data_IF_761785050321
#
_entry.id   IF_761785050321
#
_cell.length_a   1.000
_cell.length_b   1.000
_cell.length_c   1.000
_cell.angle_alpha   90.00
_cell.angle_beta   90.00
_cell.angle_gamma   90.00
#
_symmetry.space_group_name_H-M   'P 1'
#
loop_
_entity.id
_entity.type
_entity.pdbx_description
1 polymer ?
#
# COMPACT_ATOMS: atom_id res chain seq x y z
N UNK A 1 -8.43 -12.68 -1.37
CA UNK A 1 -7.92 -12.05 -0.28
C UNK A 1 -7.76 -10.56 -0.61
N UNK A 2 -9.11 -9.49 -0.20
CA UNK A 2 -9.83 -8.17 -0.33
C UNK A 2 -9.01 -7.04 0.60
N UNK A 3 -7.83 -6.94 0.50
CA UNK A 3 -7.77 -5.77 1.49
C UNK A 3 -8.61 -4.67 1.72
N UNK A 4 -9.23 -4.48 2.79
CA UNK A 4 -9.79 -2.73 2.78
C UNK A 4 -9.02 -1.93 3.38
N UNK A 5 -8.69 -0.37 2.70
CA UNK A 5 -7.92 0.47 3.03
C UNK A 5 -6.69 -0.18 3.14
N UNK A 6 -5.95 -0.30 1.92
CA UNK A 6 -4.21 -0.81 2.03
C UNK A 6 -3.75 0.22 2.40
N UNK A 7 -4.21 1.44 2.52
CA UNK A 7 -2.93 2.52 3.20
C UNK A 7 -3.44 2.53 4.77
N UNK A 8 -4.08 2.22 4.96
CA UNK A 8 -4.49 2.41 7.05
C UNK A 8 -5.40 3.81 6.74
N UNK A 9 -6.04 4.76 6.22
CA UNK A 9 -6.55 5.62 6.07
C UNK A 9 -5.61 6.91 5.47
N UNK A 10 -6.71 8.20 5.07
CA UNK A 10 -5.79 9.85 5.02
C UNK A 10 -4.74 10.06 6.10
N UNK A 11 -4.78 9.66 7.32
CA UNK A 11 -3.76 10.32 8.05
C UNK A 11 -2.40 9.11 8.43
N UNK A 12 -2.65 8.38 7.84
CA UNK A 12 -1.52 7.16 7.39
C UNK A 12 -0.76 7.41 6.38
N UNK A 13 -1.10 7.67 5.09
CA UNK A 13 -0.91 8.23 4.00
C UNK A 13 0.19 9.83 4.43
N UNK A 14 0.23 10.56 5.27
CA UNK A 14 0.87 11.41 5.78
C UNK A 14 2.32 10.59 6.27
N UNK A 15 2.06 9.74 7.24
CA UNK A 15 2.95 8.89 7.49
C UNK A 15 4.02 7.97 7.19
N UNK A 16 3.03 7.55 5.55
CA UNK A 16 4.05 7.04 5.40
C UNK A 16 5.12 7.99 4.05
N UNK A 17 4.98 9.60 4.15
CA UNK A 17 5.73 10.50 3.81
C UNK A 17 7.06 11.02 5.25
N UNK A 18 6.89 10.06 6.21
CA UNK A 18 7.14 10.02 7.47
C UNK A 18 8.33 9.34 7.64
N UNK A 19 9.60 9.18 7.18
CA UNK A 19 11.14 8.46 7.94
C UNK A 19 11.19 7.03 8.14
N UNK A 20 9.57 6.01 7.99
CA UNK A 20 9.56 5.35 8.82
C UNK A 20 9.31 4.13 7.45
N UNK A 21 9.50 5.08 6.31
CA UNK A 21 9.25 4.36 4.99
C UNK A 21 10.42 4.78 3.80
N UNK A 22 11.60 5.06 4.36
CA UNK A 22 12.64 5.43 3.97
C UNK A 22 13.20 4.72 2.28
N UNK A 23 13.09 3.47 2.00
CA UNK A 23 13.28 2.26 0.96
C UNK A 23 11.79 3.22 0.01
N UNK A 24 10.76 3.28 0.11
CA UNK A 24 9.90 3.15 -0.41
C UNK A 24 9.75 4.66 -0.86
N UNK A 25 10.27 5.85 -0.46
CA UNK A 25 10.00 6.88 -0.74
C UNK A 25 11.35 7.50 -1.24
N UNK A 26 12.60 6.69 -1.57
CA UNK A 26 13.75 6.91 -2.25
C UNK A 26 13.43 6.49 -3.49
N UNK A 27 12.85 5.44 -3.57
CA UNK A 27 12.55 5.16 -4.79
C UNK A 27 11.36 5.65 -5.48
N UNK A 28 10.39 5.68 -5.06
CA UNK A 28 9.33 6.87 -5.24
C UNK A 28 10.40 8.17 -6.15
N UNK A 29 11.02 8.93 -5.45
CA UNK A 29 11.72 9.39 -5.75
C UNK A 29 12.67 9.25 -7.03
N UNK A 30 13.27 8.39 -7.14
CA UNK A 30 14.20 7.89 -8.22
C UNK A 30 13.40 7.77 -9.42
N UNK A 31 12.13 7.02 -8.96
CA UNK A 31 11.22 6.68 -10.56
C UNK A 31 10.50 7.99 -10.52
N UNK A 32 10.70 8.94 -9.92
CA UNK A 32 9.54 10.35 -10.36
C UNK A 32 8.22 9.89 -10.02
N UNK A 33 7.89 9.22 -9.13
CA UNK A 33 6.25 8.31 -9.03
C UNK A 33 5.94 9.12 -7.88
N UNK A 34 4.85 9.19 -7.44
CA UNK A 34 4.08 9.36 -6.13
C UNK A 34 4.19 8.18 -5.22
N UNK A 35 4.75 8.06 -3.72
CA UNK A 35 4.83 7.05 -2.95
C UNK A 35 3.18 5.86 -2.75
N UNK A 36 2.00 6.60 -3.24
CA UNK A 36 0.81 6.47 -3.29
C UNK A 36 0.79 5.01 -4.12
N UNK A 37 1.35 5.61 -5.84
CA UNK A 37 0.96 4.81 -7.30
C UNK A 37 2.28 3.34 -6.96
N UNK A 38 3.39 3.92 -6.05
CA UNK A 38 4.01 3.01 -5.75
C UNK A 38 3.95 2.05 -4.77
N UNK A 39 3.22 2.30 -4.01
CA UNK A 39 2.82 1.09 -2.77
C UNK A 39 1.56 0.44 -3.86
N UNK A 40 1.07 0.82 -4.53
CA UNK A 40 -0.09 0.14 -5.41
C UNK A 40 0.44 -1.01 -6.42
N UNK A 41 1.38 -0.26 -6.66
CA UNK A 41 2.09 -1.61 -8.11
C UNK A 41 3.13 -2.04 -7.35
N UNK A 42 3.54 -2.31 -6.11
CA UNK A 42 3.79 -3.17 -4.90
C UNK A 42 3.22 -3.98 -4.94
N UNK A 43 1.90 -3.70 -4.66
CA UNK A 43 0.44 -4.89 -3.77
C UNK A 43 0.56 -5.50 -5.56
N UNK A 44 0.39 -4.96 -6.25
CA UNK A 44 -0.18 -5.84 -7.70
C UNK A 44 1.15 -6.81 -7.91
N UNK A 45 2.69 -6.20 -7.74
CA UNK A 45 3.37 -6.89 -7.99
C UNK A 45 3.55 -7.80 -7.68
N UNK A 46 3.22 -8.14 -6.01
CA UNK A 46 2.97 -8.74 -4.95
C UNK A 46 2.41 -10.15 -5.51
N UNK A 47 1.19 -9.96 -5.98
CA UNK A 47 0.18 -11.33 -6.13
C UNK A 47 -0.60 -10.97 -7.41
N UNK A 48 -1.13 -11.59 -8.85
CA UNK A 48 -1.48 -11.36 -9.70
C UNK A 48 -2.64 -11.02 -9.58
N UNK A 49 -3.82 -11.68 -8.19
CA UNK A 49 -5.39 -11.66 -8.09
C UNK A 49 -5.67 -10.74 -7.35
N UNK A 50 -4.11 -9.66 -6.86
CA UNK A 50 -4.39 -8.29 -6.15
C UNK A 50 -4.98 -7.46 -6.62
N UNK A 51 -6.49 -6.97 -5.77
CA UNK A 51 -6.97 -5.92 -6.91
C UNK A 51 -6.93 -5.34 -5.85
N UNK A 52 -6.37 -3.31 -5.16
CA UNK A 52 -5.98 -2.82 -4.46
C UNK A 52 -7.54 -1.89 -5.07
N UNK A 53 -8.00 -1.82 -3.49
CA UNK A 53 -9.25 -0.69 -3.40
C UNK A 53 -8.70 0.47 -3.31
N UNK A 54 -8.70 1.45 -4.09
CA UNK A 54 -8.16 2.66 -3.41
C UNK A 54 -9.63 3.69 -3.07
N UNK A 55 -9.98 4.48 -1.26
CA UNK A 55 -10.15 5.08 -0.68
C UNK A 55 -10.80 6.47 -1.70
N UNK A 56 -10.03 6.81 -2.71
CA UNK A 56 -9.61 8.26 -3.17
C UNK A 56 -11.05 8.79 -4.17
N UNK A 57 -11.35 9.98 -3.05
CA UNK A 57 -12.50 10.53 -3.29
C UNK A 57 -12.31 11.94 -3.81
N UNK A 58 -10.34 12.45 -4.67
CA UNK A 58 -10.25 13.09 -4.81
C UNK A 58 -9.71 12.95 -6.44
N UNK A 59 -10.71 13.27 -7.65
CA UNK A 59 -10.03 13.53 -9.34
C UNK A 59 -8.38 13.46 -9.23
N UNK A 60 -7.60 14.26 -8.71
CA UNK A 60 -5.86 13.96 -9.00
C UNK A 60 -5.33 12.62 -8.30
N UNK A 61 -5.80 12.08 -7.15
CA UNK A 61 -5.34 11.09 -6.40
C UNK A 61 -6.11 9.87 -7.35
N UNK A 62 -7.37 9.81 -7.92
CA UNK A 62 -8.19 8.75 -8.99
C UNK A 62 -6.64 8.57 -9.72
N UNK A 63 -6.50 10.09 -10.66
CA UNK A 63 -5.39 9.61 -11.93
C UNK A 63 -3.97 8.94 -11.10
N UNK A 64 -3.47 9.97 -9.65
CA UNK A 64 -2.47 9.03 -9.07
C UNK A 64 -2.22 7.92 -9.46
N UNK A 65 -3.40 7.04 -8.41
CA UNK A 65 -3.72 5.16 -7.97
C UNK A 65 -3.99 5.01 -9.64
N UNK A 66 -4.61 5.64 -10.80
CA UNK A 66 -4.21 4.92 -11.77
C UNK A 66 -2.83 4.53 -12.41
N UNK A 67 -2.17 5.76 -12.25
CA UNK A 67 -0.58 5.17 -12.77
C UNK A 67 -0.05 4.50 -12.51
N UNK A 68 0.16 3.51 -11.59
CA UNK A 68 0.57 2.62 -10.62
C UNK A 68 0.57 1.36 -11.43
N UNK A 69 -0.15 1.25 -12.27
CA UNK A 69 -0.51 0.25 -13.31
C UNK A 69 0.75 0.45 -14.61
N UNK A 70 1.26 1.49 -14.90
CA UNK A 70 2.47 1.44 -15.51
C UNK A 70 3.81 1.84 -14.80
N UNK A 71 3.56 1.14 -13.40
CA UNK A 71 5.01 1.65 -12.48
C UNK A 71 5.38 0.11 -12.86
N UNK A 72 6.67 -0.39 -13.14
CA UNK A 72 7.15 -2.08 -13.47
C UNK A 72 8.12 -1.61 -12.23
N UNK A 73 8.41 -2.74 -11.04
CA UNK A 73 8.81 -3.29 -10.41
C UNK A 73 10.44 -4.23 -10.47
N UNK A 74 10.96 -4.42 -10.25
CA UNK A 74 11.63 -5.23 -10.22
C UNK A 74 11.52 -6.28 -9.07
N UNK A 75 11.70 -7.44 -9.39
CA UNK A 75 11.79 -8.52 -7.61
C UNK A 75 12.82 -7.90 -7.02
N UNK A 76 14.07 -7.19 -7.25
CA UNK A 76 14.53 -6.46 -6.22
C UNK A 76 14.23 -5.16 -5.50
N UNK A 77 13.42 -4.56 -6.18
CA UNK A 77 12.42 -3.51 -6.00
C UNK A 77 11.32 -3.81 -4.81
N UNK A 78 10.64 -5.16 -5.23
CA UNK A 78 10.23 -5.00 -4.65
C UNK A 78 10.11 -5.77 -2.68
N UNK A 79 11.69 -6.54 -3.00
CA UNK A 79 12.13 -6.92 -1.40
C UNK A 79 12.76 -5.54 -0.85
N UNK A 80 13.46 -5.11 -1.60
CA UNK A 80 14.01 -3.79 -0.91
C UNK A 80 12.54 -3.01 -0.27
N UNK A 81 11.50 -2.75 -1.07
CA UNK A 81 10.39 -2.48 -0.16
C UNK A 81 9.76 -3.13 1.03
N UNK A 82 9.99 -4.55 0.75
CA UNK A 82 9.22 -5.06 1.48
C UNK A 82 10.31 -5.47 2.90
N UNK A 83 11.32 -5.23 2.90
CA UNK A 83 12.47 -5.52 4.32
C UNK A 83 12.58 -4.00 4.81
N UNK A 84 11.77 -2.49 4.06
CA UNK A 84 11.43 -1.76 4.67
C UNK A 84 10.34 -1.35 5.62
N UNK A 85 9.09 -2.21 5.18
CA UNK A 85 8.38 -2.52 6.00
C UNK A 85 8.27 -2.69 7.57
N UNK A 86 7.22 -2.08 8.95
CA UNK A 86 7.61 -3.02 10.13
C UNK A 86 7.25 -4.23 9.76
N UNK A 87 7.84 -5.05 10.67
CA UNK A 87 6.77 -6.30 11.19
C UNK A 87 5.41 -5.96 11.90
N UNK A 88 4.39 -7.07 10.99
CA UNK A 88 3.09 -6.42 11.01
C UNK A 88 2.80 -5.52 12.20
N UNK A 89 1.25 -5.14 12.10
CA UNK A 89 1.07 -4.03 12.97
C UNK A 89 0.09 -5.19 14.04
N UNK A 90 -0.22 -4.99 15.47
CA UNK A 90 -0.23 -5.55 16.62
C UNK A 90 -1.78 -6.00 16.03
N UNK A 91 -2.36 -6.95 15.98
CA UNK A 91 -4.03 -7.11 15.53
C UNK A 91 -5.10 -6.25 16.27
N UNK A 92 -5.71 -5.34 15.85
CA UNK A 92 -7.06 -4.75 16.33
C UNK A 92 -8.00 -5.74 17.52
N UNK A 93 -8.22 -5.35 18.72
CA UNK A 93 -8.80 -5.49 19.61
C UNK A 93 -10.10 -5.80 19.02
N UNK A 94 -10.77 -4.82 18.30
CA UNK A 94 -11.95 -4.53 17.56
C UNK A 94 -12.22 -5.66 16.79
N UNK A 95 -11.08 -6.68 16.35
CA UNK A 95 -11.90 -7.90 15.95
C UNK A 95 -12.15 -9.25 16.83
N UNK A 96 -12.44 -8.72 18.01
CA UNK A 96 -12.57 -9.83 19.19
C UNK A 96 -14.00 -9.28 19.70
N UNK A 97 -14.90 -9.68 20.27
CA UNK A 97 -15.60 -11.60 19.66
C UNK A 97 -15.24 -11.39 18.35
N UNK A 98 -14.43 -12.32 17.57
CA UNK A 98 -15.12 -13.27 16.68
C UNK A 98 -16.23 -13.49 16.15
N UNK A 99 -17.44 -13.19 15.16
CA UNK A 99 -18.28 -13.14 14.94
C UNK A 99 -19.12 -14.82 15.20
N UNK A 100 -20.01 -15.20 16.33
CA UNK A 100 -19.82 -16.45 16.37
C UNK A 100 -20.47 -17.04 15.09
N UNK A 101 -19.89 -17.60 14.47
CA UNK A 101 -19.69 -18.42 12.92
C UNK A 101 -21.38 -18.38 12.50
N UNK A 102 -21.97 -17.93 11.37
CA UNK A 102 -23.18 -18.40 10.80
C UNK A 102 -22.46 -19.99 10.40
N UNK A 103 -24.01 -20.31 10.91
CA UNK A 103 -23.88 -22.40 10.63
C UNK A 103 -24.18 -22.41 9.51
#
# INVERSE_FOLDING_TARGET
FLPWSPLGGSKKVEQLAQDSFSALGELARSKNVSPHSLVLAWLMATSKVLIPISGATRPETIVDALSAANIDLTPGECEEIAAGLPASLERSDELEPSAPFRG
#
